data_IF_549434419669
#
_entry.id   IF_549434419669
#
_cell.length_a   1.000
_cell.length_b   1.000
_cell.length_c   1.000
_cell.angle_alpha   90.00
_cell.angle_beta   90.00
_cell.angle_gamma   90.00
#
_symmetry.space_group_name_H-M   'P 1'
#
loop_
_entity.id
_entity.type
_entity.pdbx_description
1 polymer ?
#
# COMPACT_ATOMS: atom_id res chain seq x y z
N UNK A 1 -8.77 13.39 11.26
CA UNK A 1 -8.18 12.38 10.99
C UNK A 1 -7.11 12.35 11.91
N UNK A 2 -6.16 12.84 12.33
CA UNK A 2 -5.20 12.16 13.24
C UNK A 2 -5.44 11.91 14.65
N UNK A 3 -6.12 13.31 15.37
CA UNK A 3 -6.84 12.80 16.51
C UNK A 3 -7.66 11.35 16.75
N UNK A 4 -7.98 11.04 15.99
CA UNK A 4 -8.69 9.82 15.63
C UNK A 4 -8.19 8.71 15.50
N UNK A 5 -7.01 8.74 14.97
CA UNK A 5 -6.06 7.47 14.56
C UNK A 5 -5.89 7.73 16.23
N UNK A 6 -4.94 9.07 16.69
CA UNK A 6 -4.19 9.12 18.07
C UNK A 6 -4.95 7.95 19.10
N UNK A 7 -6.34 8.17 18.95
CA UNK A 7 -7.01 7.72 19.98
C UNK A 7 -7.01 6.19 20.09
N UNK A 8 -6.60 5.50 18.54
CA UNK A 8 -6.90 3.95 19.10
C UNK A 8 -5.25 4.03 18.91
N UNK A 9 -3.99 4.18 18.87
CA UNK A 9 -2.89 4.36 18.79
C UNK A 9 -2.80 4.35 20.17
N UNK A 10 -3.24 5.59 21.05
CA UNK A 10 -3.28 4.88 22.68
C UNK A 10 -3.71 4.19 23.17
N UNK A 11 -4.90 3.88 23.44
CA UNK A 11 -5.51 2.75 23.71
C UNK A 11 -4.62 1.44 23.18
N UNK A 12 -4.07 1.56 21.89
CA UNK A 12 -3.71 -0.21 21.96
C UNK A 12 -2.29 0.01 23.01
N UNK A 13 -1.52 1.57 23.05
CA UNK A 13 -0.33 1.47 24.27
C UNK A 13 -0.40 0.94 25.66
N UNK A 14 -1.89 1.21 26.29
CA UNK A 14 -2.42 1.08 27.28
C UNK A 14 -2.68 -0.07 27.19
N UNK A 15 -3.24 -1.04 26.68
CA UNK A 15 -2.95 -2.50 26.40
C UNK A 15 -1.51 -2.81 26.65
N UNK A 16 -0.37 -2.55 25.89
CA UNK A 16 0.59 -2.80 25.99
C UNK A 16 1.38 -3.08 27.12
N UNK A 17 1.02 -1.75 28.06
CA UNK A 17 1.85 -0.88 29.09
C UNK A 17 0.91 -1.87 30.26
N UNK A 18 -0.25 -2.36 30.36
CA UNK A 18 -1.01 -3.42 31.18
C UNK A 18 -0.69 -4.92 30.80
N UNK A 19 -0.04 -4.71 30.02
CA UNK A 19 0.26 -6.54 29.50
C UNK A 19 1.86 -6.75 30.13
N UNK A 20 1.28 -8.28 31.07
CA UNK A 20 2.38 -8.32 31.80
C UNK A 20 3.34 -9.10 30.76
N UNK A 21 3.77 -8.95 30.31
CA UNK A 21 5.11 -9.61 29.54
C UNK A 21 5.77 -10.35 30.32
N UNK A 22 6.73 -11.69 29.76
CA UNK A 22 7.44 -12.05 30.43
C UNK A 22 8.89 -11.24 30.34
N UNK A 23 9.84 -11.61 31.57
CA UNK A 23 11.30 -11.20 31.76
C UNK A 23 12.05 -11.49 30.39
N UNK A 24 12.33 -10.68 29.53
CA UNK A 24 12.77 -11.00 28.30
C UNK A 24 12.47 -10.27 26.81
N UNK A 25 11.12 -10.26 27.12
CA UNK A 25 10.51 -9.59 25.67
C UNK A 25 10.78 -7.65 26.08
N UNK A 26 10.65 -7.25 24.77
CA UNK A 26 10.66 -5.59 24.91
C UNK A 26 9.33 -5.27 23.56
N UNK A 27 8.37 -5.01 24.03
CA UNK A 27 8.04 -3.60 23.06
C UNK A 27 8.57 -2.66 22.31
N UNK A 28 8.54 -3.24 20.76
CA UNK A 28 10.11 -2.52 20.01
C UNK A 28 9.16 -0.89 19.15
N UNK A 29 8.11 -1.13 19.20
CA UNK A 29 7.28 0.32 18.60
C UNK A 29 5.71 -0.47 17.82
N UNK A 30 5.53 0.41 17.35
CA UNK A 30 3.68 0.02 16.06
C UNK A 30 4.45 0.61 14.89
N UNK A 31 3.96 -0.13 13.83
CA UNK A 31 3.73 0.21 12.79
C UNK A 31 2.59 0.52 12.17
N UNK A 32 2.26 2.10 12.14
CA UNK A 32 1.65 2.97 12.13
C UNK A 32 0.58 2.89 10.60
N UNK A 33 0.88 2.46 10.09
CA UNK A 33 0.80 2.14 8.45
C UNK A 33 -0.69 1.58 8.04
N UNK A 34 -1.40 2.56 7.09
CA UNK A 34 -2.51 2.13 7.04
C UNK A 34 -2.79 1.18 5.95
N UNK A 35 -2.89 -0.48 5.96
CA UNK A 35 -2.22 -1.58 5.05
C UNK A 35 -4.21 -2.04 5.42
N UNK A 36 -4.76 -1.82 4.34
CA UNK A 36 -6.43 -2.20 3.87
C UNK A 36 -6.49 -3.75 3.75
N UNK A 37 -6.81 -4.30 4.67
CA UNK A 37 -7.07 -5.90 4.20
C UNK A 37 -8.53 -6.12 3.10
N UNK A 38 -8.25 -7.46 2.61
CA UNK A 38 -9.75 -7.86 1.58
C UNK A 38 -10.94 -7.24 2.43
N UNK A 39 -11.14 -7.43 4.27
CA UNK A 39 -12.35 -8.19 5.06
C UNK A 39 -12.55 -6.23 5.61
N UNK A 40 -12.20 -5.28 5.13
CA UNK A 40 -12.29 -3.93 5.93
C UNK A 40 -12.42 -2.84 4.87
N UNK A 41 -12.37 -1.51 5.28
CA UNK A 41 -12.64 -0.72 4.23
C UNK A 41 -11.58 -0.30 3.60
N UNK A 42 -11.83 -0.44 2.21
CA UNK A 42 -10.86 0.18 1.38
C UNK A 42 -10.53 1.50 1.53
N UNK A 43 -8.94 1.94 1.46
CA UNK A 43 -8.67 3.32 1.07
C UNK A 43 -9.27 4.14 0.00
N UNK A 44 -9.30 3.64 -0.63
CA UNK A 44 -9.88 3.74 -1.66
C UNK A 44 -11.79 5.38 -1.96
N UNK A 45 -11.85 4.68 -0.72
CA UNK A 45 -13.22 5.46 0.21
C UNK A 45 -12.97 6.88 0.76
N UNK A 46 -11.50 6.31 1.48
CA UNK A 46 -11.19 7.47 2.13
C UNK A 46 -10.74 8.64 1.06
N UNK A 47 -9.76 8.05 -0.31
CA UNK A 47 -9.73 9.05 -1.49
C UNK A 47 -11.00 9.75 -2.00
N UNK A 48 -11.91 9.16 -2.20
CA UNK A 48 -13.49 9.86 -2.58
C UNK A 48 -13.76 10.97 -1.24
N UNK A 49 -14.02 10.31 -0.28
CA UNK A 49 -14.30 11.42 1.03
C UNK A 49 -13.70 12.42 0.72
N UNK A 50 -12.26 12.44 1.03
CA UNK A 50 -11.12 13.50 0.64
C UNK A 50 -11.35 14.07 -0.82
N UNK A 51 -12.23 13.97 -1.27
CA UNK A 51 -12.89 14.74 -3.08
C UNK A 51 -12.23 14.13 -4.14
N UNK A 52 -11.13 13.33 -4.01
CA UNK A 52 -11.03 12.46 -5.21
C UNK A 52 -11.89 11.34 -6.04
N UNK A 53 -12.34 11.61 -6.87
CA UNK A 53 -13.74 11.70 -7.88
C UNK A 53 -13.32 9.75 -7.88
N UNK A 54 -12.25 9.44 -8.21
CA UNK A 54 -11.88 7.89 -8.24
C UNK A 54 -10.59 7.68 -7.92
N UNK A 55 -9.81 6.79 -7.57
CA UNK A 55 -8.26 6.40 -7.15
C UNK A 55 -7.63 6.58 -8.96
N UNK A 56 -6.36 7.31 -9.04
CA UNK A 56 -6.35 7.57 -10.31
C UNK A 56 -6.16 8.55 -10.84
N UNK A 57 -7.24 9.64 -10.24
CA UNK A 57 -7.60 10.86 -10.76
C UNK A 57 -6.82 11.67 -10.01
N UNK A 58 -6.74 13.00 -10.82
CA UNK A 58 -5.88 14.23 -9.98
C UNK A 58 -6.43 14.34 -9.05
N UNK A 59 -5.58 14.65 -7.80
CA UNK A 59 -5.55 15.50 -6.80
C UNK A 59 -4.94 13.53 -5.96
N UNK A 60 -5.57 12.73 -6.70
CA UNK A 60 -4.74 11.09 -5.65
C UNK A 60 -3.21 11.72 -5.09
N UNK A 61 -2.62 12.23 -6.00
CA UNK A 61 -0.90 12.27 -5.01
C UNK A 61 -0.85 13.30 -3.58
N UNK A 62 -1.78 14.17 -4.01
CA UNK A 62 -2.16 15.27 -2.85
C UNK A 62 -2.61 14.16 -2.02
N UNK A 63 -3.69 14.02 -1.78
CA UNK A 63 -4.55 12.95 -0.95
C UNK A 63 -3.49 11.45 -0.61
N UNK A 64 -2.53 10.88 -1.07
CA UNK A 64 -1.52 9.99 -0.91
C UNK A 64 -0.70 10.78 0.46
N UNK A 65 -0.23 11.82 0.08
CA UNK A 65 0.91 12.25 0.32
C UNK A 65 0.20 13.58 2.23
N UNK A 66 -1.01 13.50 1.92
CA UNK A 66 -1.32 13.80 3.33
C UNK A 66 -1.54 12.58 4.03
N UNK A 67 -2.32 11.54 3.62
CA UNK A 67 -2.54 10.50 4.27
C UNK A 67 -1.11 9.95 5.04
N UNK A 68 -0.22 9.89 4.45
CA UNK A 68 1.39 9.25 4.65
C UNK A 68 1.86 10.22 5.74
N UNK A 69 1.56 11.46 5.87
CA UNK A 69 1.92 12.72 6.76
C UNK A 69 1.36 12.29 8.31
N UNK A 70 0.09 12.01 7.66
CA UNK A 70 -1.19 11.93 9.23
C UNK A 70 -0.58 10.60 9.97
N UNK A 71 -0.44 9.43 9.18
CA UNK A 71 0.39 8.17 9.48
C UNK A 71 1.65 8.43 10.49
N UNK A 72 2.40 9.09 9.72
CA UNK A 72 3.30 9.74 10.28
C UNK A 72 3.61 10.58 11.58
N UNK A 73 3.02 11.49 11.67
CA UNK A 73 2.87 12.65 13.02
C UNK A 73 2.37 11.95 14.03
N UNK A 74 2.12 10.95 14.41
CA UNK A 74 1.49 10.37 15.42
C UNK A 74 2.17 10.93 16.96
N UNK A 75 1.37 11.11 18.03
CA UNK A 75 2.70 10.85 19.56
C UNK A 75 2.39 10.36 20.46
N UNK A 76 3.21 9.81 21.37
CA UNK A 76 3.22 8.98 22.12
C UNK A 76 3.32 7.18 21.73
N UNK A 77 4.42 6.86 20.59
CA UNK A 77 3.95 5.58 19.83
C UNK A 77 5.69 5.90 19.20
N UNK A 78 6.61 4.85 19.46
CA UNK A 78 7.55 4.28 18.74
C UNK A 78 7.42 3.72 17.17
N UNK A 79 7.19 4.93 16.25
CA UNK A 79 7.16 4.50 15.13
C UNK A 79 7.82 3.40 14.88
N UNK A 80 7.95 1.93 13.90
CA UNK A 80 8.61 1.24 13.49
C UNK A 80 8.39 0.67 11.89
N UNK A 81 8.74 -0.12 11.50
CA UNK A 81 8.50 -0.21 9.96
C UNK A 81 8.48 0.55 8.76
N UNK A 82 7.30 0.33 8.38
CA UNK A 82 7.11 1.58 7.26
C UNK A 82 6.37 2.69 7.41
N UNK A 83 5.56 2.91 8.72
CA UNK A 83 4.64 3.90 9.56
C UNK A 83 3.78 4.90 7.96
N UNK A 84 3.25 4.42 7.27
CA UNK A 84 3.24 5.24 6.01
C UNK A 84 2.05 4.79 5.65
N UNK A 85 1.33 5.31 4.42
CA UNK A 85 0.50 4.84 3.48
C UNK A 85 0.97 3.64 2.30
N UNK A 86 0.22 2.36 2.77
CA UNK A 86 0.36 1.09 2.31
C UNK A 86 -0.61 0.77 0.71
N UNK A 87 -0.56 0.91 -0.56
CA UNK A 87 -1.45 0.66 -1.57
C UNK A 87 -0.83 -0.95 -2.44
N UNK A 88 -1.36 -1.75 -1.17
CA UNK A 88 -1.48 -3.02 -2.06
C UNK A 88 -2.72 -3.40 -2.74
N UNK A 89 -2.21 -3.59 -3.80
CA UNK A 89 -3.31 -3.67 -5.25
C UNK A 89 -4.60 -4.53 -4.88
N UNK A 90 -3.79 -6.00 -4.43
CA UNK A 90 -4.70 -7.30 -4.48
C UNK A 90 -5.26 -7.57 -2.88
N UNK A 91 -4.63 -6.59 -2.28
CA UNK A 91 -5.43 -6.47 -0.69
C UNK A 91 -6.86 -5.79 -0.63
N UNK A 92 -6.62 -4.40 -0.81
CA UNK A 92 -7.55 -3.14 -0.68
C UNK A 92 -8.76 -3.80 -2.26
N UNK A 93 -9.85 -3.92 -1.62
CA UNK A 93 -11.07 -4.39 -2.45
C UNK A 93 -11.13 -3.09 -3.88
N UNK A 94 -10.81 -1.60 -2.89
CA UNK A 94 -11.51 -0.37 -4.00
C UNK A 94 -9.92 -0.57 -4.58
N UNK A 95 -9.28 -0.93 -4.59
CA UNK A 95 -7.57 -0.65 -5.49
C UNK A 95 -8.19 -1.91 -6.73
N UNK A 96 -8.04 -3.06 -5.62
CA UNK A 96 -8.68 -4.19 -6.98
C UNK A 96 -9.67 -4.02 -8.08
N UNK A 97 -10.90 -3.06 -7.19
CA UNK A 97 -12.34 -2.70 -8.60
C UNK A 97 -11.35 -1.57 -9.63
N UNK A 98 -10.83 -0.17 -8.83
CA UNK A 98 -10.28 0.27 -9.55
C UNK A 98 -9.24 -0.27 -11.00
N UNK A 99 -8.53 -1.09 -10.41
CA UNK A 99 -7.55 -1.56 -11.76
C UNK A 99 -8.96 -2.04 -12.73
N UNK A 100 -9.55 -2.83 -12.35
CA UNK A 100 -10.54 -3.20 -13.49
C UNK A 100 -11.20 -2.13 -14.54
N UNK A 101 -11.35 -1.14 -13.65
CA UNK A 101 -11.30 -0.05 -14.23
C UNK A 101 -11.03 0.84 -14.99
N UNK A 102 -9.56 0.38 -14.87
CA UNK A 102 -8.35 1.22 -15.99
C UNK A 102 -8.53 2.55 -15.27
N UNK A 103 -8.70 2.75 -13.61
CA UNK A 103 -8.71 3.98 -13.82
C UNK A 103 -6.95 4.50 -13.01
N UNK A 104 -5.88 3.73 -13.35
CA UNK A 104 -4.29 3.44 -12.73
C UNK A 104 -3.94 2.54 -13.72
N UNK A 105 -2.65 2.65 -13.80
CA UNK A 105 -1.34 1.68 -14.09
C UNK A 105 -0.15 1.59 -13.24
N UNK A 106 0.60 0.82 -13.88
CA UNK A 106 2.02 0.35 -12.82
C UNK A 106 3.32 2.22 -12.20
N UNK A 107 2.68 3.04 -13.73
CA UNK A 107 3.40 3.91 -13.86
C UNK A 107 2.78 5.11 -12.50
N UNK A 108 1.47 4.94 -12.44
CA UNK A 108 1.21 5.48 -11.46
C UNK A 108 1.22 5.14 -10.28
N UNK A 109 1.23 3.70 -9.78
CA UNK A 109 1.35 3.17 -8.44
C UNK A 109 2.95 3.52 -8.28
N UNK A 110 4.02 3.55 -9.16
CA UNK A 110 5.37 4.15 -8.86
C UNK A 110 5.30 5.25 -8.79
N UNK A 111 4.87 6.34 -9.38
CA UNK A 111 4.44 8.17 -9.23
C UNK A 111 4.01 8.09 -7.49
N UNK A 112 2.57 6.94 -6.96
CA UNK A 112 2.35 7.23 -5.48
C UNK A 112 3.17 6.77 -4.99
N UNK A 113 3.91 5.77 -5.24
CA UNK A 113 4.89 5.48 -4.40
C UNK A 113 6.10 6.27 -3.85
N UNK A 114 6.13 7.70 -4.49
CA UNK A 114 7.25 8.96 -4.17
C UNK A 114 6.64 9.22 -2.77
N UNK A 115 5.36 9.33 -2.26
CA UNK A 115 5.09 9.88 -1.79
C UNK A 115 4.09 9.33 -0.22
N UNK A 116 3.85 7.73 -0.87
CA UNK A 116 3.09 6.74 0.10
C UNK A 116 4.47 6.14 1.28
N UNK A 117 4.03 5.13 1.87
CA UNK A 117 4.78 3.94 2.51
C UNK A 117 6.10 3.29 2.22
N UNK A 118 5.12 3.05 1.16
CA UNK A 118 5.91 1.31 0.32
C UNK A 118 6.18 1.61 -0.96
N UNK A 119 6.59 0.65 -1.83
CA UNK A 119 6.84 1.24 -3.15
C UNK A 119 5.54 0.05 -4.52
N UNK A 120 6.18 -0.93 -5.32
CA UNK A 120 5.15 -1.48 -5.95
C UNK A 120 4.53 -2.13 -4.98
N UNK A 121 3.69 -2.66 -4.37
CA UNK A 121 3.66 -4.00 -3.21
C UNK A 121 2.03 -4.62 -3.89
N UNK A 122 2.28 -6.24 -4.12
CA UNK A 122 0.91 -7.00 -4.46
C UNK A 122 0.25 -6.33 -5.62
N UNK A 123 1.49 -6.14 -6.78
CA UNK A 123 0.73 -5.74 -8.12
C UNK A 123 1.12 -7.09 -8.92
N UNK A 124 -0.25 -7.42 -9.60
CA UNK A 124 -0.38 -8.15 -10.36
C UNK A 124 0.08 -7.79 -11.91
N UNK A 125 1.37 -8.72 -12.54
CA UNK A 125 1.55 -8.38 -13.77
C UNK A 125 1.32 -10.02 -15.19
N UNK A 126 1.85 -9.67 -15.66
CA UNK A 126 1.06 -10.82 -16.71
C UNK A 126 2.62 -12.13 -16.48
N UNK A 127 1.50 -12.96 -16.69
CA UNK A 127 2.52 -14.34 -15.87
C UNK A 127 3.68 -14.93 -16.69
N UNK A 128 3.91 -14.34 -18.49
CA UNK A 128 5.08 -14.38 -18.94
C UNK A 128 5.82 -12.52 -19.23
N UNK A 129 5.97 -12.28 -18.32
CA UNK A 129 6.44 -10.88 -18.18
C UNK A 129 8.24 -11.47 -18.45
N UNK A 130 8.58 -10.52 -19.79
CA UNK A 130 10.23 -11.17 -19.15
C UNK A 130 11.13 -10.53 -17.88
N UNK A 131 12.10 -11.41 -17.90
CA UNK A 131 13.27 -10.80 -16.48
C UNK A 131 13.72 -9.44 -16.82
N UNK A 132 13.95 -9.21 -17.84
CA UNK A 132 14.47 -8.08 -18.52
C UNK A 132 13.49 -6.98 -17.98
N UNK A 133 12.15 -7.18 -18.14
CA UNK A 133 11.48 -6.06 -17.88
C UNK A 133 10.90 -5.66 -16.68
N UNK A 134 11.02 -7.07 -16.09
CA UNK A 134 10.59 -6.80 -14.09
C UNK A 134 12.06 -6.36 -13.21
N UNK A 135 13.24 -6.42 -14.23
CA UNK A 135 14.19 -5.89 -14.11
C UNK A 135 14.43 -4.68 -14.16
N UNK A 136 14.25 -3.73 -15.14
CA UNK A 136 13.89 -2.78 -15.32
C UNK A 136 13.24 -1.39 -14.79
N UNK A 137 12.03 -2.35 -14.18
CA UNK A 137 10.89 -1.88 -13.29
C UNK A 137 11.73 -1.46 -11.74
N UNK A 138 12.22 -2.60 -11.59
CA UNK A 138 12.87 -3.06 -10.41
C UNK A 138 14.07 -1.91 -10.23
N UNK A 139 14.51 -1.57 -11.43
CA UNK A 139 15.86 -0.55 -11.53
C UNK A 139 14.93 0.65 -10.99
N UNK A 140 13.98 1.44 -12.33
CA UNK A 140 13.55 2.39 -11.56
C UNK A 140 12.95 2.68 -10.36
N UNK A 141 11.90 1.84 -9.95
CA UNK A 141 11.84 1.56 -7.98
C UNK A 141 12.74 2.17 -7.28
N UNK A 142 14.10 1.31 -7.75
CA UNK A 142 15.77 1.40 -6.61
C UNK A 142 16.01 3.21 -7.55
N UNK A 143 15.98 3.50 -8.29
CA UNK A 143 16.20 4.96 -8.86
C UNK A 143 15.70 5.82 -7.64
N UNK A 144 14.33 5.45 -7.67
CA UNK A 144 13.07 6.18 -7.11
C UNK A 144 13.64 6.26 -5.42
N UNK A 145 13.65 5.03 -5.27
CA UNK A 145 14.22 5.12 -3.36
C UNK A 145 15.62 5.47 -3.44
N UNK A 146 16.65 5.58 -4.15
CA UNK A 146 17.92 6.13 -3.98
C UNK A 146 17.58 7.69 -4.20
N UNK A 147 17.33 8.67 -5.14
CA UNK A 147 16.59 9.88 -4.74
C UNK A 147 15.86 10.59 -4.11
N UNK A 148 14.55 9.82 -3.57
CA UNK A 148 13.97 9.83 -2.58
C UNK A 148 14.88 10.09 -1.20
N UNK A 149 16.02 8.97 -1.04
CA UNK A 149 16.21 8.31 0.34
C UNK A 149 15.22 7.98 1.11
N UNK A 150 14.64 6.95 0.70
CA UNK A 150 13.53 6.50 0.75
C UNK A 150 13.91 5.13 0.62
N UNK A 151 13.27 4.24 1.67
CA UNK A 151 12.97 2.60 1.10
C UNK A 151 11.81 2.35 0.12
N UNK A 152 11.87 1.35 -1.14
CA UNK A 152 10.53 1.14 -1.63
C UNK A 152 10.77 0.06 -2.13
N UNK A 153 10.08 -0.95 -2.00
CA UNK A 153 9.88 -2.36 -2.36
C UNK A 153 9.17 -2.37 -3.37
N UNK A 154 9.52 -3.77 -3.80
CA UNK A 154 8.88 -4.45 -5.29
C UNK A 154 8.44 -5.71 -5.35
N UNK A 155 6.93 -5.83 -5.14
CA UNK A 155 6.19 -7.14 -4.83
C UNK A 155 5.24 -7.06 -6.16
N UNK A 156 5.97 -7.49 -7.22
CA UNK A 156 5.04 -8.33 -8.62
C UNK A 156 4.77 -9.79 -7.89
N UNK A 157 3.35 -9.82 -9.04
CA UNK A 157 2.32 -11.08 -9.24
C UNK A 157 2.28 -11.27 -10.08
N UNK A 158 3.72 -11.77 -10.85
CA UNK A 158 3.29 -12.52 -12.19
C UNK A 158 2.20 -13.77 -12.35
N UNK A 159 1.13 -13.44 -12.84
CA UNK A 159 -0.18 -14.31 -12.88
C UNK A 159 0.17 -15.27 -14.11
N UNK A 160 0.60 -16.84 -13.64
CA UNK A 160 0.66 -17.86 -15.01
C UNK A 160 -0.75 -18.19 -15.75
N UNK A 161 -0.32 -17.75 -17.16
CA UNK A 161 -1.47 -17.69 -18.22
C UNK A 161 -2.69 -16.51 -18.66
N UNK A 162 -2.15 -15.36 -17.72
CA UNK A 162 -3.03 -14.62 -17.78
C UNK A 162 -1.87 -13.44 -18.73
N UNK A 163 -2.94 -12.74 -19.12
CA UNK A 163 -2.57 -11.45 -19.98
C UNK A 163 -2.74 -10.08 -19.35
N UNK A 164 -2.34 -8.83 -19.66
CA UNK A 164 -2.76 -7.84 -19.00
C UNK A 164 -4.19 -7.72 -19.42
N UNK A 165 -5.35 -6.73 -18.69
CA UNK A 165 -6.25 -6.67 -18.81
C UNK A 165 -7.29 -7.94 -18.30
N UNK A 166 -6.91 -9.13 -18.31
CA UNK A 166 -7.07 -10.18 -17.64
C UNK A 166 -7.86 -10.15 -16.70
N UNK A 167 -8.72 -11.21 -15.98
CA UNK A 167 -8.98 -10.98 -14.41
C UNK A 167 -8.64 -12.21 -13.78
N UNK A 168 -8.11 -11.37 -12.35
CA UNK A 168 -7.08 -12.57 -11.95
C UNK A 168 -8.29 -13.95 -10.79
N UNK A 169 -8.09 -14.93 -10.73
CA UNK A 169 -8.85 -15.75 -10.08
C UNK A 169 -8.36 -16.29 -8.63
N UNK A 170 -7.48 -15.59 -7.61
CA UNK A 170 -6.67 -16.20 -6.78
C UNK A 170 -7.84 -16.48 -5.72
N UNK A 171 -7.45 -17.99 -4.58
CA UNK A 171 -8.49 -18.54 -4.23
C UNK A 171 -8.58 -17.77 -2.78
N UNK A 172 -7.31 -17.42 -2.68
CA UNK A 172 -7.29 -16.88 -1.25
C UNK A 172 -8.08 -15.73 -0.31
N UNK A 173 -8.29 -15.95 0.99
CA UNK A 173 -9.21 -15.41 1.31
C UNK A 173 -8.69 -13.43 1.53
N UNK A 174 -7.27 -13.44 1.76
CA UNK A 174 -6.67 -12.46 2.23
C UNK A 174 -6.59 -11.33 0.64
N UNK A 175 -6.64 -11.60 -0.70
CA UNK A 175 -6.36 -11.51 -1.90
C UNK A 175 -8.16 -11.14 -2.82
N UNK A 176 -8.18 -10.06 -3.03
CA UNK A 176 -9.13 -9.41 -3.99
C UNK A 176 -8.94 -9.77 -5.18
N UNK A 177 -9.47 -10.00 -6.18
CA UNK A 177 -9.49 -10.54 -7.99
C UNK A 177 -9.48 -9.25 -8.46
N UNK A 178 -8.31 -8.92 -9.47
CA UNK A 178 -8.22 -7.47 -10.07
C UNK A 178 -7.95 -7.89 -11.49
N UNK A 179 -7.51 -6.80 -12.11
CA UNK A 179 -6.94 -6.96 -13.48
C UNK A 179 -5.30 -6.91 -13.20
N UNK A 180 -4.94 -8.39 -14.11
CA UNK A 180 -3.51 -7.83 -14.29
C UNK A 180 -2.99 -6.61 -15.37
N UNK A 181 -2.08 -5.84 -14.73
CA UNK A 181 -1.83 -4.87 -15.20
C UNK A 181 -0.15 -5.41 -16.22
N UNK A 182 -0.10 -3.86 -16.88
CA UNK A 182 1.02 -4.58 -17.82
C UNK A 182 2.01 -3.47 -17.62
N UNK A 183 3.46 -4.56 -17.48
CA UNK A 183 4.86 -3.90 -17.05
C UNK A 183 5.28 -3.26 -18.20
N UNK A 184 5.50 -1.79 -18.60
CA UNK A 184 5.46 -1.15 -19.74
C UNK A 184 6.66 -1.04 -20.67
#
# INVERSE_FOLDING_TARGET
>A
MRNALQYHIDQVNECVKLAKVDSGWRFAGMDTSAAPSKNCRSMVEVYRLLGVPYFGAAGTIEASALLTRVFKTLDNVEAVGFSGLMLAVTEDQGLAEATRRQQFDIRALLTYSSVCGIGLDTVPIEGDTPLEKITAIMRDTGTMAFRLNKPLTVRLFPVPGLSAGEHTQFESDDLCNCVVLAVP
#
